data_IF_623829824386
#
_entry.id   IF_623829824386
#
_cell.length_a   1.000
_cell.length_b   1.000
_cell.length_c   1.000
_cell.angle_alpha   90.00
_cell.angle_beta   90.00
_cell.angle_gamma   90.00
#
_symmetry.space_group_name_H-M   'P 1'
#
loop_
_entity.id
_entity.type
_entity.pdbx_description
1 polymer ?
#
# COMPACT_ATOMS: atom_id res chain seq x y z
N UNK A 1 -11.98 -17.93 20.58
CA UNK A 1 -12.99 -18.32 20.03
C UNK A 1 -13.49 -19.82 20.41
N UNK A 2 -12.96 -20.86 21.00
CA UNK A 2 -13.38 -21.62 21.16
C UNK A 2 -14.50 -21.72 22.26
N UNK A 3 -14.26 -20.64 23.19
CA UNK A 3 -14.56 -20.65 24.79
C UNK A 3 -15.87 -20.11 24.72
N UNK A 4 -16.33 -18.55 23.40
CA UNK A 4 -17.12 -17.74 22.40
C UNK A 4 -18.16 -19.14 22.12
N UNK A 5 -17.55 -19.85 21.32
CA UNK A 5 -18.37 -20.93 20.59
C UNK A 5 -19.13 -22.23 21.59
N UNK A 6 -18.37 -22.65 22.88
CA UNK A 6 -18.61 -23.56 23.79
C UNK A 6 -19.52 -23.00 24.99
N UNK A 7 -19.30 -22.02 25.17
CA UNK A 7 -20.52 -21.48 26.30
C UNK A 7 -21.28 -20.42 25.92
N UNK A 8 -21.17 -19.90 24.79
CA UNK A 8 -22.25 -19.03 24.51
C UNK A 8 -23.29 -19.06 22.89
N UNK A 9 -22.65 -20.24 22.17
CA UNK A 9 -23.07 -20.72 21.62
C UNK A 9 -23.50 -19.82 19.92
N UNK A 10 -22.30 -18.70 20.14
CA UNK A 10 -21.75 -17.82 19.10
C UNK A 10 -21.14 -19.09 17.75
N UNK A 11 -22.32 -18.87 16.52
CA UNK A 11 -21.48 -19.16 15.47
C UNK A 11 -21.35 -18.70 14.01
N UNK A 12 -21.65 -17.15 14.40
CA UNK A 12 -21.74 -15.91 12.75
C UNK A 12 -21.76 -14.66 13.94
N UNK A 13 -21.61 -13.65 13.07
CA UNK A 13 -21.70 -12.39 13.66
C UNK A 13 -22.78 -11.66 14.27
N UNK A 14 -23.71 -12.47 13.81
CA UNK A 14 -25.23 -11.78 14.92
C UNK A 14 -25.34 -11.99 16.13
N UNK A 15 -24.87 -13.48 16.03
CA UNK A 15 -24.85 -13.87 17.31
C UNK A 15 -24.02 -13.44 18.36
N UNK A 16 -22.87 -13.15 18.07
CA UNK A 16 -21.52 -12.51 18.32
C UNK A 16 -22.16 -11.06 19.07
N UNK A 17 -22.93 -10.50 18.06
CA UNK A 17 -23.06 -8.96 18.52
C UNK A 17 -24.42 -9.38 19.74
N UNK A 18 -25.42 -10.02 19.47
CA UNK A 18 -26.20 -10.26 20.68
C UNK A 18 -25.77 -10.56 21.98
N UNK A 19 -23.77 -11.05 22.12
CA UNK A 19 -23.46 -11.77 23.07
C UNK A 19 -22.88 -10.86 24.16
N UNK A 20 -22.38 -9.11 22.74
CA UNK A 20 -21.83 -8.30 22.99
C UNK A 20 -22.89 -7.31 23.88
N UNK A 21 -23.86 -7.12 23.53
CA UNK A 21 -25.59 -6.21 23.86
C UNK A 21 -26.11 -6.55 24.75
N UNK A 22 -26.06 -8.24 24.82
CA UNK A 22 -26.52 -8.59 26.44
C UNK A 22 -25.54 -8.68 27.48
N UNK A 23 -24.46 -8.81 27.62
CA UNK A 23 -23.42 -8.47 28.32
C UNK A 23 -22.51 -10.07 28.20
N UNK A 24 -23.23 -10.75 27.98
CA UNK A 24 -22.87 -12.30 28.44
C UNK A 24 -21.19 -12.53 27.59
N UNK A 25 -20.86 -11.80 26.53
CA UNK A 25 -19.40 -11.96 26.20
C UNK A 25 -18.60 -11.03 27.29
N UNK A 26 -18.74 -10.14 28.09
CA UNK A 26 -17.90 -9.27 28.87
C UNK A 26 -17.88 -10.52 30.51
N UNK A 27 -18.70 -11.41 30.44
CA UNK A 27 -19.07 -12.26 31.64
C UNK A 27 -18.04 -13.37 31.68
N UNK A 28 -17.88 -14.00 30.46
CA UNK A 28 -16.74 -15.13 30.17
C UNK A 28 -15.19 -14.96 30.34
N UNK A 29 -14.72 -15.39 31.43
CA UNK A 29 -12.98 -15.55 31.38
C UNK A 29 -12.04 -15.32 30.41
N UNK A 30 -11.77 -13.62 30.73
CA UNK A 30 -10.51 -13.34 29.90
C UNK A 30 -11.57 -12.37 28.54
N UNK A 31 -12.36 -12.11 28.62
CA UNK A 31 -13.06 -10.98 27.55
C UNK A 31 -13.49 -9.89 28.45
N UNK A 32 -14.18 -9.55 28.91
CA UNK A 32 -14.18 -8.49 30.14
C UNK A 32 -14.93 -7.15 29.18
N UNK A 33 -15.43 -5.87 29.83
CA UNK A 33 -15.81 -5.15 29.41
C UNK A 33 -14.85 -4.52 28.01
N UNK A 34 -14.21 -4.24 28.44
CA UNK A 34 -12.70 -3.34 27.41
C UNK A 34 -12.58 -4.11 26.28
N UNK A 35 -12.72 -6.03 26.36
CA UNK A 35 -11.98 -6.83 25.43
C UNK A 35 -14.11 -6.62 24.63
N UNK A 36 -14.68 -6.51 24.67
CA UNK A 36 -16.01 -6.76 24.40
C UNK A 36 -16.38 -5.72 24.03
N UNK A 37 -16.32 -4.19 24.01
CA UNK A 37 -15.93 -3.25 23.18
C UNK A 37 -15.14 -3.23 22.31
N UNK A 38 -14.01 -3.85 22.44
CA UNK A 38 -13.08 -3.85 21.36
C UNK A 38 -13.46 -4.45 19.95
N UNK A 39 -14.06 -5.82 20.53
CA UNK A 39 -15.13 -6.79 19.44
C UNK A 39 -16.05 -6.18 18.18
N UNK A 40 -17.34 -5.50 19.48
CA UNK A 40 -17.67 -4.56 18.77
C UNK A 40 -17.45 -3.45 17.86
N UNK A 41 -16.43 -2.94 18.07
CA UNK A 41 -15.84 -1.71 17.28
C UNK A 41 -15.24 -2.78 16.32
N UNK A 42 -14.74 -4.07 16.10
CA UNK A 42 -13.95 -4.22 15.30
C UNK A 42 -15.49 -5.04 14.22
N UNK A 43 -16.39 -5.07 14.69
CA UNK A 43 -17.44 -5.45 13.78
C UNK A 43 -18.44 -4.72 13.15
N UNK A 44 -18.89 -3.44 14.10
CA UNK A 44 -18.86 -2.49 13.58
C UNK A 44 -18.58 -1.77 12.15
N UNK A 45 -16.41 -2.07 12.64
CA UNK A 45 -15.88 -2.08 11.22
C UNK A 45 -15.94 -2.49 9.70
N UNK A 46 -15.69 -3.94 10.50
CA UNK A 46 -15.94 -4.91 9.35
C UNK A 46 -17.53 -4.54 8.27
N UNK A 47 -18.46 -3.87 9.10
CA UNK A 47 -19.90 -3.96 8.47
C UNK A 47 -19.89 -2.38 7.87
N UNK A 48 -18.98 -1.34 7.82
CA UNK A 48 -18.66 -0.11 7.53
C UNK A 48 -17.63 -0.04 6.20
N UNK A 49 -16.92 -1.81 6.10
CA UNK A 49 -15.94 -1.79 4.86
C UNK A 49 -16.53 -2.79 3.84
N UNK A 50 -18.10 -2.43 4.23
CA UNK A 50 -18.62 -3.59 2.78
C UNK A 50 -18.40 -3.18 1.65
N UNK A 51 -18.17 -4.00 0.56
CA UNK A 51 -18.13 -3.85 -0.46
C UNK A 51 -16.73 -3.44 -1.28
N UNK A 52 -15.45 -3.19 -0.20
CA UNK A 52 -14.22 -2.74 -0.93
C UNK A 52 -13.42 -3.74 -0.55
N UNK A 53 -11.99 -4.10 -1.56
CA UNK A 53 -11.16 -4.98 -1.56
C UNK A 53 -9.98 -4.48 -1.70
N UNK A 54 -9.01 -5.31 -0.84
CA UNK A 54 -7.82 -4.49 -1.05
C UNK A 54 -7.28 -4.39 -2.76
N UNK A 55 -5.97 -3.67 -2.56
CA UNK A 55 -5.34 -3.69 -4.13
C UNK A 55 -4.80 -4.68 -4.64
N UNK A 56 -4.18 -5.45 -3.61
CA UNK A 56 -3.37 -6.90 -4.37
C UNK A 56 -4.65 -7.84 -4.99
N UNK A 57 -5.89 -8.13 -4.34
CA UNK A 57 -7.00 -8.51 -4.82
C UNK A 57 -7.62 -8.39 -5.85
N UNK A 58 -8.12 -6.89 -6.28
CA UNK A 58 -7.79 -6.24 -7.56
C UNK A 58 -7.27 -6.55 -8.16
N UNK A 59 -5.82 -6.28 -8.32
CA UNK A 59 -5.16 -6.34 -9.18
C UNK A 59 -5.05 -7.96 -9.93
N UNK A 60 -5.45 -8.88 -8.79
CA UNK A 60 -5.73 -10.55 -9.53
C UNK A 60 -6.61 -10.67 -10.30
N UNK A 61 -7.74 -9.67 -9.67
CA UNK A 61 -9.14 -10.26 -10.30
C UNK A 61 -8.75 -8.83 -12.10
N UNK A 62 -8.21 -8.21 -12.67
CA UNK A 62 -7.87 -7.61 -13.44
C UNK A 62 -6.67 -8.23 -14.08
N UNK A 63 -5.84 -9.35 -13.40
CA UNK A 63 -4.88 -10.20 -14.01
C UNK A 63 -5.89 -10.91 -15.04
N UNK A 64 -7.04 -11.29 -14.32
CA UNK A 64 -7.71 -12.96 -14.88
C UNK A 64 -7.82 -12.71 -15.82
N UNK A 65 -8.96 -11.23 -16.03
CA UNK A 65 -9.74 -10.74 -16.93
C UNK A 65 -8.81 -9.98 -18.00
N UNK A 66 -7.90 -9.37 -17.70
CA UNK A 66 -7.25 -8.89 -18.71
C UNK A 66 -6.46 -10.17 -19.71
N UNK A 67 -5.97 -11.27 -18.76
CA UNK A 67 -5.43 -12.76 -19.43
C UNK A 67 -6.45 -13.03 -20.64
N UNK A 68 -7.62 -12.79 -20.11
CA UNK A 68 -8.75 -14.10 -21.32
C UNK A 68 -8.69 -12.75 -22.43
N UNK A 69 -9.21 -11.37 -22.25
CA UNK A 69 -9.38 -10.53 -22.96
C UNK A 69 -8.08 -9.85 -23.82
N UNK A 70 -6.52 -10.49 -23.47
CA UNK A 70 -5.69 -10.76 -24.54
C UNK A 70 -5.32 -11.80 -25.65
N UNK A 71 -6.24 -13.18 -24.93
CA UNK A 71 -5.71 -14.16 -25.14
C UNK A 71 -6.92 -14.37 -26.71
N UNK A 72 -7.88 -13.20 -26.47
CA UNK A 72 -9.22 -13.16 -27.03
C UNK A 72 -8.61 -12.73 -28.78
N UNK A 73 -7.88 -10.91 -28.65
CA UNK A 73 -7.52 -10.32 -29.38
C UNK A 73 -6.21 -9.70 -28.92
N UNK A 74 -5.09 -9.82 -30.13
CA UNK A 74 -3.68 -9.61 -29.63
C UNK A 74 -3.75 -7.75 -30.07
N UNK A 75 -4.84 -7.11 -30.72
CA UNK A 75 -5.13 -5.98 -31.18
C UNK A 75 -5.63 -5.14 -30.28
N UNK A 76 -6.22 -5.38 -29.24
CA UNK A 76 -6.81 -5.30 -28.33
C UNK A 76 -5.93 -3.93 -27.32
N UNK A 77 -6.70 -2.72 -27.13
CA UNK A 77 -6.03 -2.02 -26.23
C UNK A 77 -6.86 -2.28 -24.95
N UNK A 78 -5.97 -2.57 -23.97
CA UNK A 78 -6.47 -3.25 -22.39
C UNK A 78 -5.66 -2.21 -21.47
N UNK A 79 -6.63 -1.65 -20.59
CA UNK A 79 -6.26 -0.61 -19.79
C UNK A 79 -7.64 -0.84 -18.30
N UNK A 80 -6.55 -0.88 -16.92
CA UNK A 80 -7.57 -0.92 -16.07
C UNK A 80 -8.01 1.27 -16.11
N UNK A 81 -8.89 1.18 -14.88
CA UNK A 81 -9.30 2.42 -14.83
C UNK A 81 -9.70 2.26 -13.26
N UNK A 82 -10.60 3.30 -13.12
CA UNK A 82 -11.11 3.90 -11.96
C UNK A 82 -10.08 3.82 -10.74
N UNK A 83 -10.18 3.48 -9.49
CA UNK A 83 -9.18 3.47 -8.41
C UNK A 83 -8.12 2.68 -7.96
N UNK A 84 -8.62 1.79 -8.92
CA UNK A 84 -7.61 -0.08 -9.35
C UNK A 84 -5.98 1.07 -10.16
N UNK A 85 -6.62 1.95 -11.24
CA UNK A 85 -5.46 2.78 -12.19
C UNK A 85 -4.85 3.91 -11.30
N UNK A 86 -5.23 4.05 -10.51
CA UNK A 86 -4.71 5.23 -9.31
C UNK A 86 -3.99 4.61 -8.11
N UNK A 87 -4.00 3.15 -8.49
CA UNK A 87 -3.80 2.73 -6.97
C UNK A 87 -3.81 2.78 -5.80
N UNK A 88 -5.45 3.21 -5.61
CA UNK A 88 -5.75 2.71 -4.45
C UNK A 88 -5.83 1.88 -3.36
N UNK A 89 -5.43 2.47 -1.79
CA UNK A 89 -5.06 1.17 -1.33
C UNK A 89 -6.43 -0.07 -0.78
N UNK A 90 -7.25 0.59 -1.50
CA UNK A 90 -9.28 -0.31 -1.37
C UNK A 90 -10.05 0.30 -2.91
N UNK A 91 -10.15 -0.92 -3.35
CA UNK A 91 -10.84 -0.57 -4.86
C UNK A 91 -12.65 -0.89 -4.05
N UNK A 92 -13.21 -0.51 -5.29
CA UNK A 92 -15.12 -0.52 -4.80
C UNK A 92 -15.24 -1.63 -6.01
N UNK A 93 -15.11 -1.53 -6.95
CA UNK A 93 -14.89 -2.26 -8.39
C UNK A 93 -13.63 -1.99 -9.45
N UNK A 94 -13.91 -3.54 -10.07
CA UNK A 94 -12.59 -3.07 -10.74
C UNK A 94 -13.09 -2.88 -12.35
N UNK A 95 -12.92 -1.38 -13.04
CA UNK A 95 -12.70 -0.87 -14.07
C UNK A 95 -11.85 -1.62 -15.14
N UNK A 96 -12.02 -2.15 -16.28
CA UNK A 96 -11.00 -2.32 -17.36
C UNK A 96 -11.91 -1.97 -18.58
N UNK A 97 -10.91 -0.87 -19.69
CA UNK A 97 -11.51 -0.79 -20.61
C UNK A 97 -10.52 -1.07 -21.78
N UNK A 98 -11.40 -1.44 -23.36
CA UNK A 98 -10.92 -2.18 -24.23
C UNK A 98 -11.24 -1.00 -25.35
N UNK A 99 -10.12 -0.98 -26.30
CA UNK A 99 -9.85 0.27 -26.86
C UNK A 99 -10.56 -0.99 -28.49
N UNK A 100 -11.00 -0.37 -29.65
CA UNK A 100 -11.12 -1.31 -30.31
C UNK A 100 -11.38 -0.51 -31.47
N UNK A 101 -10.85 -0.60 -32.90
CA UNK A 101 -10.84 0.76 -33.85
C UNK A 101 -12.29 1.16 -34.28
N UNK A 102 -13.44 -0.08 -34.21
CA UNK A 102 -15.12 0.26 -34.52
C UNK A 102 -15.41 -0.53 -33.76
N UNK A 103 -16.39 0.23 -33.23
CA UNK A 103 -17.55 -0.13 -32.34
C UNK A 103 -18.84 -1.41 -33.06
N UNK A 104 -19.52 -2.23 -32.45
CA UNK A 104 -20.35 -2.83 -32.87
C UNK A 104 -20.09 -4.10 -33.16
N UNK A 105 -20.13 -5.17 -33.63
CA UNK A 105 -20.39 -6.67 -33.63
C UNK A 105 -19.31 -7.06 -32.82
N UNK A 106 -17.86 -6.39 -33.26
CA UNK A 106 -16.97 -7.01 -32.19
C UNK A 106 -16.99 -6.53 -31.08
N UNK A 107 -17.40 -5.35 -30.47
CA UNK A 107 -17.88 -4.70 -28.65
C UNK A 107 -18.75 -5.61 -28.01
N UNK A 108 -19.65 -6.04 -29.44
CA UNK A 108 -20.75 -7.46 -28.35
C UNK A 108 -19.91 -8.88 -28.26
N UNK A 109 -19.11 -9.23 -29.32
CA UNK A 109 -18.51 -10.37 -29.10
C UNK A 109 -17.31 -10.12 -27.98
N UNK A 110 -16.64 -9.27 -27.40
CA UNK A 110 -15.98 -8.91 -26.39
C UNK A 110 -16.59 -9.27 -25.10
N UNK A 111 -17.65 -8.19 -25.02
CA UNK A 111 -18.55 -8.06 -23.71
C UNK A 111 -19.01 -9.78 -23.45
N UNK A 112 -19.39 -10.30 -24.88
CA UNK A 112 -20.49 -12.16 -24.52
C UNK A 112 -18.95 -12.77 -24.07
N UNK A 113 -17.18 -12.78 -24.75
CA UNK A 113 -16.98 -14.05 -24.78
C UNK A 113 -16.41 -13.17 -23.07
N UNK A 114 -16.59 -11.85 -22.45
CA UNK A 114 -16.24 -12.04 -20.80
C UNK A 114 -17.59 -12.10 -20.30
N UNK A 115 -18.39 -12.18 -20.34
CA UNK A 115 -19.45 -12.52 -19.81
C UNK A 115 -19.94 -14.08 -19.72
N UNK A 116 -19.62 -14.82 -20.33
CA UNK A 116 -18.92 -16.32 -20.52
C UNK A 116 -17.99 -16.74 -20.16
N UNK A 117 -17.10 -16.16 -19.52
CA UNK A 117 -16.02 -16.75 -19.46
C UNK A 117 -16.13 -17.74 -17.94
N UNK A 118 -15.30 -18.97 -17.97
CA UNK A 118 -15.39 -19.80 -16.80
C UNK A 118 -15.42 -19.10 -15.23
N UNK A 119 -14.51 -18.43 -15.24
CA UNK A 119 -14.43 -17.72 -13.57
C UNK A 119 -15.87 -16.45 -13.50
N UNK A 120 -16.44 -16.48 -14.13
CA UNK A 120 -17.57 -15.91 -13.83
C UNK A 120 -18.42 -16.37 -13.01
N UNK A 121 -19.16 -16.00 -12.11
CA UNK A 121 -20.05 -16.24 -11.41
C UNK A 121 -21.31 -15.75 -11.37
N UNK A 122 -21.46 -14.42 -11.43
CA UNK A 122 -22.68 -13.71 -11.35
C UNK A 122 -22.69 -13.04 -12.77
N UNK A 123 -23.73 -12.67 -13.56
CA UNK A 123 -23.59 -11.46 -14.87
C UNK A 123 -24.58 -10.15 -13.98
N UNK A 124 -24.18 -9.31 -13.76
CA UNK A 124 -24.90 -8.14 -13.12
C UNK A 124 -25.25 -7.27 -14.57
N UNK A 125 -24.61 -7.15 -15.14
CA UNK A 125 -25.28 -6.37 -16.84
C UNK A 125 -24.26 -6.95 -17.67
N UNK A 126 -25.25 -6.89 -19.21
CA UNK A 126 -24.44 -7.25 -20.49
C UNK A 126 -25.17 -6.69 -21.69
N UNK A 127 -24.55 -5.50 -22.41
CA UNK A 127 -25.19 -5.08 -22.86
C UNK A 127 -24.33 -4.66 -24.48
N UNK A 128 -24.23 -3.90 -24.98
CA UNK A 128 -23.38 -4.58 -26.47
C UNK A 128 -21.89 -3.51 -26.47
N UNK A 129 -21.72 -2.66 -25.14
CA UNK A 129 -20.59 -2.00 -25.13
C UNK A 129 -19.95 -2.11 -23.67
N UNK A 130 -20.78 -2.42 -22.75
CA UNK A 130 -20.82 -2.83 -21.12
C UNK A 130 -20.76 -4.13 -20.88
N UNK A 131 -19.91 -5.06 -20.15
CA UNK A 131 -20.21 -6.28 -18.93
C UNK A 131 -19.82 -5.72 -17.66
N UNK A 132 -20.93 -6.33 -16.63
CA UNK A 132 -20.44 -6.13 -15.57
C UNK A 132 -20.71 -7.68 -14.93
N UNK A 133 -19.62 -8.17 -14.17
CA UNK A 133 -20.05 -9.42 -13.88
C UNK A 133 -19.16 -9.71 -12.15
N UNK A 134 -19.59 -10.32 -11.01
CA UNK A 134 -18.69 -11.06 -10.60
C UNK A 134 -18.12 -12.02 -10.62
N UNK A 135 -16.71 -12.12 -10.38
CA UNK A 135 -15.63 -13.01 -10.82
C UNK A 135 -15.19 -13.50 -9.61
N UNK A 136 -15.05 -14.93 -9.47
CA UNK A 136 -14.28 -15.70 -8.76
C UNK A 136 -12.85 -15.37 -8.73
N UNK A 137 -11.85 -15.03 -7.47
CA UNK A 137 -10.38 -15.08 -7.31
C UNK A 137 -9.79 -15.85 -6.83
N UNK A 138 -8.75 -16.13 -6.23
CA UNK A 138 -8.14 -17.20 -5.41
C UNK A 138 -8.53 -16.87 -3.44
N UNK A 139 -9.12 -15.22 -2.96
CA UNK A 139 -9.11 -14.65 -2.39
C UNK A 139 -10.24 -14.38 -1.97
N UNK A 140 -11.14 -13.92 -2.95
CA UNK A 140 -13.09 -13.28 -2.80
C UNK A 140 -13.25 -12.89 -4.07
N UNK A 141 -14.90 -12.91 -3.97
CA UNK A 141 -15.63 -12.89 -5.18
C UNK A 141 -15.28 -11.28 -5.28
N UNK A 142 -14.92 -10.94 -6.64
CA UNK A 142 -14.79 -9.24 -7.06
C UNK A 142 -16.01 -8.94 -8.15
N UNK A 143 -16.64 -7.68 -7.68
CA UNK A 143 -16.90 -7.32 -9.61
C UNK A 143 -16.11 -6.38 -10.23
N UNK A 144 -15.97 -6.84 -11.67
CA UNK A 144 -15.48 -6.33 -12.75
C UNK A 144 -16.46 -6.08 -14.01
N UNK A 145 -16.10 -4.45 -14.48
CA UNK A 145 -16.85 -4.05 -14.94
C UNK A 145 -15.83 -3.92 -16.61
N UNK A 146 -16.45 -4.43 -17.81
CA UNK A 146 -15.57 -4.54 -18.83
C UNK A 146 -16.45 -3.36 -19.70
N UNK A 147 -15.13 -2.35 -20.18
CA UNK A 147 -16.29 -1.42 -21.13
C UNK A 147 -15.27 -1.18 -22.30
N UNK A 148 -16.49 -1.36 -23.21
CA UNK A 148 -15.35 -1.44 -25.30
C UNK A 148 -15.70 0.17 -25.64
N UNK A 149 -14.92 1.05 -26.12
CA UNK A 149 -14.77 2.08 -26.71
C UNK A 149 -13.78 2.15 -27.87
N UNK A 150 -14.66 3.08 -28.87
CA UNK A 150 -13.55 3.20 -29.97
C UNK A 150 -12.18 3.91 -29.89
N UNK A 151 -11.18 3.30 -30.17
CA UNK A 151 -9.49 3.69 -30.07
C UNK A 151 -9.65 5.65 -30.20
N UNK A 152 -10.25 6.20 -31.17
CA UNK A 152 -10.45 7.68 -31.20
C UNK A 152 -11.23 8.42 -30.00
N UNK A 153 -11.64 7.50 -29.37
CA UNK A 153 -12.06 8.23 -27.64
C UNK A 153 -11.35 7.23 -26.57
N UNK A 154 -10.14 6.54 -26.78
CA UNK A 154 -9.98 5.97 -25.51
C UNK A 154 -9.04 6.67 -24.60
N UNK A 155 -8.32 7.72 -25.11
CA UNK A 155 -7.66 8.28 -24.30
C UNK A 155 -8.56 8.97 -23.00
N UNK A 156 -9.94 9.82 -23.92
CA UNK A 156 -10.78 10.45 -23.06
C UNK A 156 -11.65 10.01 -21.84
N UNK A 157 -11.98 7.93 -22.35
CA UNK A 157 -12.43 7.24 -21.92
C UNK A 157 -11.42 6.89 -20.81
N UNK A 158 -10.11 7.12 -20.77
CA UNK A 158 -9.28 6.57 -19.87
C UNK A 158 -9.04 7.86 -18.86
N UNK A 159 -9.35 8.86 -19.21
CA UNK A 159 -9.00 9.98 -18.56
C UNK A 159 -10.34 9.84 -17.30
N UNK A 160 -11.31 9.63 -17.78
CA UNK A 160 -12.81 9.79 -17.78
C UNK A 160 -13.00 8.94 -16.49
N UNK A 161 -12.79 7.32 -16.96
CA UNK A 161 -13.04 6.51 -16.11
C UNK A 161 -11.95 6.13 -15.01
N UNK A 162 -10.83 6.68 -14.96
CA UNK A 162 -9.83 6.68 -14.26
C UNK A 162 -10.00 7.52 -13.14
N UNK A 163 -11.05 8.99 -13.40
CA UNK A 163 -11.18 9.89 -12.19
C UNK A 163 -9.78 10.05 -11.50
N UNK A 164 -10.35 10.76 -10.63
CA UNK A 164 -11.00 10.41 -9.36
C UNK A 164 -12.12 11.63 -9.92
N UNK A 165 -13.11 11.55 -9.09
CA UNK A 165 -14.14 12.18 -9.38
C UNK A 165 -13.93 13.55 -9.20
N UNK A 166 -13.60 14.00 -8.09
CA UNK A 166 -13.08 15.74 -7.75
C UNK A 166 -12.19 15.89 -8.97
N UNK A 167 -11.30 15.53 -9.11
CA UNK A 167 -9.97 15.01 -10.35
C UNK A 167 -11.13 16.01 -11.55
N UNK A 168 -11.74 14.96 -11.82
CA UNK A 168 -12.67 15.03 -13.12
C UNK A 168 -13.89 16.30 -13.26
N UNK A 169 -14.14 16.60 -12.03
CA UNK A 169 -15.11 18.04 -12.04
C UNK A 169 -14.31 18.96 -12.27
N UNK A 170 -12.50 19.08 -11.52
CA UNK A 170 -11.87 20.22 -11.96
C UNK A 170 -11.29 20.21 -13.25
N UNK A 171 -11.51 19.06 -13.87
CA UNK A 171 -10.57 19.29 -15.23
C UNK A 171 -12.11 19.52 -16.36
N UNK A 172 -13.15 19.27 -15.99
CA UNK A 172 -14.46 20.01 -16.75
C UNK A 172 -14.62 21.43 -16.55
N UNK A 173 -14.70 21.99 -15.36
CA UNK A 173 -14.37 23.24 -14.91
C UNK A 173 -13.72 23.98 -15.97
N UNK A 174 -12.33 23.79 -15.88
CA UNK A 174 -10.85 24.12 -16.84
C UNK A 174 -11.62 24.00 -17.96
N UNK A 175 -11.99 23.35 -18.55
CA UNK A 175 -13.04 22.84 -19.85
C UNK A 175 -13.62 23.91 -20.51
N UNK A 176 -14.83 23.98 -19.11
CA UNK A 176 -15.87 25.10 -19.14
C UNK A 176 -15.46 26.41 -19.63
N UNK A 177 -14.47 26.51 -18.89
CA UNK A 177 -13.54 28.44 -18.46
C UNK A 177 -13.32 28.39 -20.01
N UNK A 178 -12.98 27.50 -20.72
CA UNK A 178 -12.09 27.52 -21.99
C UNK A 178 -12.78 27.37 -23.10
N UNK A 179 -14.00 27.17 -23.03
CA UNK A 179 -15.54 27.14 -24.20
C UNK A 179 -15.65 25.82 -24.41
N UNK A 180 -15.20 24.97 -24.23
CA UNK A 180 -14.69 23.68 -24.10
C UNK A 180 -15.68 22.66 -23.79
N UNK A 181 -16.30 21.37 -24.10
CA UNK A 181 -16.61 20.37 -23.12
C UNK A 181 -15.63 19.52 -23.26
N UNK A 182 -15.65 18.56 -22.40
CA UNK A 182 -15.03 17.01 -21.83
C UNK A 182 -15.72 16.30 -21.41
N UNK A 183 -15.73 15.44 -22.18
CA UNK A 183 -16.33 13.79 -21.28
C UNK A 183 -16.26 12.27 -21.72
N UNK A 184 -16.27 11.32 -21.66
CA UNK A 184 -15.95 10.10 -22.29
C UNK A 184 -15.58 9.93 -23.72
N UNK A 185 -16.39 10.76 -24.42
CA UNK A 185 -15.70 10.18 -25.78
C UNK A 185 -14.73 11.95 -26.24
N UNK A 186 -14.69 12.48 -25.79
CA UNK A 186 -13.35 13.43 -25.82
C UNK A 186 -13.43 15.03 -25.27
N UNK A 187 -12.49 15.67 -25.90
CA UNK A 187 -12.67 17.25 -26.05
C UNK A 187 -12.99 17.95 -27.31
N UNK A 188 -14.27 18.62 -26.84
CA UNK A 188 -15.02 19.06 -28.07
C UNK A 188 -14.64 20.81 -27.87
N UNK A 189 -14.83 21.46 -29.37
CA UNK A 189 -14.84 22.96 -29.38
C UNK A 189 -16.51 22.72 -30.38
N UNK A 190 -17.38 23.16 -29.74
CA UNK A 190 -18.52 23.01 -30.54
C UNK A 190 -18.64 21.40 -30.91
N UNK A 191 -19.03 21.09 -31.49
CA UNK A 191 -19.50 19.97 -32.14
C UNK A 191 -18.09 18.90 -32.92
N UNK A 192 -17.06 19.67 -32.81
CA UNK A 192 -15.55 19.21 -33.31
C UNK A 192 -14.58 18.55 -32.01
N UNK A 193 -14.37 17.53 -32.15
CA UNK A 193 -13.57 16.71 -31.50
C UNK A 193 -12.21 17.50 -31.58
N UNK A 194 -11.31 17.56 -30.19
CA UNK A 194 -9.93 18.28 -30.60
C UNK A 194 -8.91 17.58 -30.03
N UNK A 195 -9.27 16.99 -29.21
CA UNK A 195 -8.76 15.68 -28.32
C UNK A 195 -9.58 14.72 -28.34
N UNK A 196 -9.05 13.05 -28.09
CA UNK A 196 -9.60 11.80 -28.28
C UNK A 196 -9.11 10.43 -27.73
N UNK A 197 -7.91 10.67 -28.38
CA UNK A 197 -7.03 9.11 -28.79
C UNK A 197 -6.06 9.08 -27.62
N UNK A 198 -5.84 9.73 -26.65
CA UNK A 198 -4.36 9.57 -25.43
C UNK A 198 -5.19 10.94 -24.71
N UNK A 199 -4.78 10.56 -23.40
CA UNK A 199 -4.80 11.49 -22.31
C UNK A 199 -4.36 12.95 -22.33
N UNK A 200 -2.77 12.81 -22.67
CA UNK A 200 -1.92 13.55 -22.88
C UNK A 200 -2.20 15.09 -23.96
N UNK A 201 -3.08 14.41 -24.72
CA UNK A 201 -3.73 15.48 -25.73
C UNK A 201 -4.43 16.55 -25.26
N UNK A 202 -5.27 15.97 -24.39
CA UNK A 202 -6.52 16.34 -23.44
C UNK A 202 -5.89 17.40 -22.27
N UNK A 203 -4.91 17.24 -21.69
CA UNK A 203 -4.21 17.73 -20.45
C UNK A 203 -3.52 18.98 -21.18
N UNK A 204 -3.01 18.56 -22.64
CA UNK A 204 -2.22 19.70 -23.35
C UNK A 204 -3.54 20.71 -23.76
N UNK A 205 -4.46 19.83 -24.40
CA UNK A 205 -5.44 21.13 -24.93
C UNK A 205 -5.81 22.02 -23.52
N UNK A 206 -6.13 21.26 -22.39
CA UNK A 206 -6.32 22.68 -21.44
C UNK A 206 -5.49 23.34 -20.57
N UNK A 207 -4.01 23.56 -21.16
CA UNK A 207 -2.68 24.16 -20.57
C UNK A 207 -2.55 23.40 -19.45
N UNK A 208 -2.46 22.06 -19.26
CA UNK A 208 -1.83 21.25 -17.94
C UNK A 208 -0.88 20.31 -18.80
N UNK A 209 0.45 20.01 -17.76
CA UNK A 209 1.21 18.96 -18.11
C UNK A 209 0.55 17.39 -17.77
N UNK A 210 0.32 16.75 -18.23
CA UNK A 210 0.22 15.32 -18.01
C UNK A 210 0.24 14.55 -16.71
N UNK A 211 -1.12 14.47 -15.61
CA UNK A 211 -1.16 13.93 -14.34
C UNK A 211 -1.05 13.14 -14.41
N UNK A 212 -0.22 12.31 -14.12
CA UNK A 212 0.23 10.42 -13.82
C UNK A 212 -1.24 10.01 -12.99
N UNK A 213 -1.82 8.67 -13.20
CA UNK A 213 -3.17 8.06 -12.72
C UNK A 213 -2.98 8.75 -11.01
N UNK A 214 -2.05 7.74 -10.58
CA UNK A 214 -1.92 7.87 -9.12
C UNK A 214 -2.00 9.19 -8.09
N UNK A 215 -2.12 10.50 -8.97
CA UNK A 215 -2.20 11.96 -8.53
C UNK A 215 -3.37 12.57 -8.91
N UNK A 216 -4.18 11.73 -9.40
CA UNK A 216 -5.19 12.10 -8.84
C UNK A 216 -6.58 11.90 -8.53
N UNK A 217 -6.54 13.30 -7.30
CA UNK A 217 -6.91 13.11 -6.40
C UNK A 217 -7.51 14.63 -5.79
N UNK A 218 -7.56 15.37 -6.43
CA UNK A 218 -7.68 17.10 -6.63
C UNK A 218 -6.78 17.04 -4.86
N UNK A 219 -5.87 17.31 -4.97
CA UNK A 219 -5.04 17.36 -3.71
C UNK A 219 -3.78 18.42 -4.38
N UNK A 220 -3.88 18.97 -5.01
CA UNK A 220 -3.13 20.21 -5.72
C UNK A 220 -2.14 19.60 -7.34
N UNK A 221 -2.74 18.33 -7.54
CA UNK A 221 -1.99 17.92 -8.81
C UNK A 221 -2.20 19.05 -10.22
N UNK A 222 -3.60 19.81 -10.07
CA UNK A 222 -3.82 20.33 -11.14
C UNK A 222 -3.11 21.80 -10.79
N UNK A 223 -2.87 22.30 -10.16
CA UNK A 223 -1.92 23.75 -9.67
C UNK A 223 -0.74 23.36 -10.45
N UNK A 224 -0.09 22.14 -9.59
CA UNK A 224 1.21 21.67 -9.80
C UNK A 224 1.56 21.76 -11.30
N UNK A 225 0.53 20.98 -12.15
CA UNK A 225 0.34 20.45 -13.51
C UNK A 225 0.55 21.88 -14.49
N UNK A 226 -0.40 22.62 -13.96
CA UNK A 226 -0.78 24.17 -15.01
C UNK A 226 0.97 25.41 -14.67
N UNK A 227 1.42 25.02 -13.17
CA UNK A 227 3.02 25.53 -12.80
C UNK A 227 3.80 24.68 -13.60
N UNK A 228 3.53 23.76 -14.10
CA UNK A 228 5.02 22.92 -14.42
C UNK A 228 6.01 22.72 -13.12
N UNK A 229 5.02 21.85 -12.07
CA UNK A 229 5.96 21.78 -11.00
C UNK A 229 5.52 20.04 -10.72
N UNK A 230 5.00 19.79 -11.30
CA UNK A 230 4.24 18.33 -11.01
C UNK A 230 5.92 17.46 -10.37
N UNK A 231 5.79 16.40 -9.16
CA UNK A 231 7.21 15.88 -9.30
C UNK A 231 7.45 15.09 -10.00
N UNK A 232 9.12 14.43 -9.97
CA UNK A 232 9.33 13.74 -11.00
C UNK A 232 8.98 11.95 -10.06
N UNK A 233 8.19 10.96 -10.22
CA UNK A 233 7.53 10.01 -9.04
C UNK A 233 8.91 9.42 -9.23
N UNK A 234 8.84 8.44 -7.81
CA UNK A 234 9.21 7.49 -8.04
C UNK A 234 9.10 6.22 -9.11
N UNK A 235 9.88 5.77 -9.29
CA UNK A 235 9.63 4.56 -10.36
C UNK A 235 10.21 3.01 -9.40
N UNK A 236 9.95 2.03 -9.86
CA UNK A 236 10.50 0.73 -9.59
C UNK A 236 12.04 0.31 -9.67
N UNK A 237 12.44 0.80 -11.17
CA UNK A 237 13.86 1.33 -11.39
C UNK A 237 14.34 1.84 -10.02
N UNK A 238 14.25 2.72 -9.34
CA UNK A 238 15.29 3.67 -8.84
C UNK A 238 15.49 2.87 -7.49
N UNK A 239 14.34 1.65 -7.07
CA UNK A 239 14.64 0.98 -5.65
C UNK A 239 15.96 -0.04 -5.88
N UNK A 240 16.93 0.05 -5.03
CA UNK A 240 18.17 -0.38 -4.64
C UNK A 240 17.89 -1.43 -3.81
N UNK A 241 16.86 -1.60 -2.74
CA UNK A 241 16.77 -2.57 -1.36
C UNK A 241 15.32 -2.64 -1.00
N UNK A 242 15.72 -3.10 0.06
CA UNK A 242 14.48 -3.49 1.34
C UNK A 242 14.91 -3.23 2.55
N UNK A 243 14.53 -2.68 3.09
CA UNK A 243 14.38 -2.34 4.81
C UNK A 243 13.75 -3.16 6.11
N UNK A 244 12.71 -3.77 5.48
CA UNK A 244 12.21 -4.67 6.37
C UNK A 244 11.88 -6.27 5.95
N UNK A 245 12.40 -7.08 6.56
CA UNK A 245 12.02 -8.61 6.32
C UNK A 245 12.59 -9.29 7.34
N UNK A 246 11.94 -10.64 7.94
CA UNK A 246 12.14 -11.33 8.87
C UNK A 246 12.17 -12.66 7.96
N UNK A 247 12.79 -13.57 8.96
CA UNK A 247 13.56 -14.93 8.99
C UNK A 247 13.09 -15.91 9.97
N UNK A 248 13.71 -17.08 9.74
CA UNK A 248 13.60 -18.29 10.28
C UNK A 248 14.01 -18.08 11.93
N UNK A 249 14.66 -16.88 11.86
CA UNK A 249 15.22 -16.89 13.53
C UNK A 249 14.11 -16.32 14.51
N UNK A 250 13.34 -15.67 13.75
CA UNK A 250 11.57 -14.98 14.58
C UNK A 250 10.85 -15.62 13.95
N UNK A 251 9.81 -15.22 13.04
CA UNK A 251 8.66 -15.75 12.30
C UNK A 251 8.71 -15.60 10.89
N UNK A 252 9.90 -15.44 10.35
CA UNK A 252 9.71 -15.82 8.96
C UNK A 252 9.49 -17.47 8.53
N UNK A 253 10.01 -17.24 6.97
CA UNK A 253 9.86 -18.99 6.34
C UNK A 253 10.91 -19.12 5.89
N UNK A 254 12.17 -18.07 5.62
CA UNK A 254 12.73 -18.44 5.02
C UNK A 254 14.45 -17.82 5.54
N UNK A 255 15.51 -18.55 5.13
CA UNK A 255 16.76 -18.19 5.72
C UNK A 255 17.49 -17.02 5.10
N UNK A 256 18.57 -16.50 5.54
CA UNK A 256 19.23 -15.34 4.76
C UNK A 256 19.75 -15.26 3.89
N UNK A 257 20.09 -16.17 3.32
CA UNK A 257 20.75 -16.79 1.93
C UNK A 257 19.52 -16.89 0.75
N UNK A 258 18.41 -17.32 1.39
CA UNK A 258 17.08 -17.38 0.17
C UNK A 258 16.59 -16.68 0.01
N UNK A 259 16.70 -15.18 1.27
CA UNK A 259 16.34 -14.17 1.11
C UNK A 259 17.32 -13.21 0.22
N UNK A 260 18.88 -13.32 0.78
CA UNK A 260 20.05 -12.64 -0.48
C UNK A 260 19.60 -12.95 -1.70
N UNK A 261 19.13 -14.32 -2.03
CA UNK A 261 19.39 -14.83 -3.21
C UNK A 261 18.38 -14.40 -4.28
N UNK A 262 16.98 -14.28 -3.96
CA UNK A 262 15.87 -13.75 -4.63
C UNK A 262 15.95 -12.32 -4.41
N UNK A 263 16.67 -11.24 -3.62
CA UNK A 263 17.04 -10.09 -3.63
C UNK A 263 17.72 -9.73 -4.63
N UNK A 264 18.42 -10.22 -4.79
CA UNK A 264 19.69 -9.94 -5.78
C UNK A 264 18.95 -10.59 -7.41
N UNK A 265 18.18 -11.64 -7.60
CA UNK A 265 17.68 -12.19 -8.95
C UNK A 265 16.59 -10.46 -8.74
N UNK A 266 15.76 -10.21 -8.05
CA UNK A 266 14.94 -8.84 -8.25
C UNK A 266 15.90 -7.71 -8.09
N UNK A 267 17.34 -7.61 -8.73
CA UNK A 267 18.34 -6.62 -8.98
C UNK A 267 18.78 -5.36 -7.75
N UNK A 268 18.53 -5.78 -6.42
CA UNK A 268 18.26 -5.33 -5.39
C UNK A 268 20.40 -5.16 -5.27
N UNK A 269 20.52 -4.19 -4.80
CA UNK A 269 21.72 -3.96 -3.62
C UNK A 269 22.26 -4.01 -2.69
N UNK A 270 21.06 -4.02 -1.67
CA UNK A 270 21.15 -4.16 -0.21
C UNK A 270 19.72 -5.12 0.37
N UNK A 271 20.09 -5.80 1.40
CA UNK A 271 18.63 -5.92 2.22
C UNK A 271 18.27 -5.67 3.46
N UNK A 272 17.78 -5.36 4.09
CA UNK A 272 17.72 -5.25 5.55
C UNK A 272 17.09 -6.28 6.14
N UNK A 273 17.87 -7.46 7.29
CA UNK A 273 17.31 -8.24 8.10
C UNK A 273 16.54 -7.18 9.41
N UNK A 274 15.91 -7.72 9.46
CA UNK A 274 14.88 -7.23 10.46
C UNK A 274 14.15 -7.88 11.83
N UNK A 275 14.61 -9.10 12.06
CA UNK A 275 13.78 -9.96 12.75
C UNK A 275 13.10 -8.95 13.90
N UNK A 276 12.58 -9.38 14.82
CA UNK A 276 11.73 -8.97 16.02
C UNK A 276 12.89 -9.29 17.00
N UNK A 277 12.59 -8.22 18.16
CA UNK A 277 12.93 -8.35 19.50
C UNK A 277 12.37 -9.22 20.30
N UNK A 278 12.82 -9.61 21.53
CA UNK A 278 12.39 -10.93 22.46
C UNK A 278 11.24 -10.67 23.30
N UNK A 279 10.76 -9.34 23.33
CA UNK A 279 9.31 -8.75 24.25
C UNK A 279 8.31 -9.45 23.07
N UNK A 280 8.28 -9.33 21.84
CA UNK A 280 7.36 -10.35 20.87
C UNK A 280 7.26 -11.70 20.97
N UNK A 281 6.88 -12.47 22.06
CA UNK A 281 7.29 -13.83 22.08
C UNK A 281 6.04 -14.49 21.01
N UNK A 282 5.45 -13.92 21.02
CA UNK A 282 4.29 -14.92 19.61
C UNK A 282 5.22 -14.98 18.76
N UNK A 283 6.25 -14.09 18.24
CA UNK A 283 7.03 -14.02 16.96
C UNK A 283 8.26 -14.65 16.89
N UNK A 284 8.52 -15.26 18.36
CA UNK A 284 9.69 -15.96 18.03
C UNK A 284 11.25 -14.89 18.37
N UNK A 285 10.92 -13.70 19.08
CA UNK A 285 11.43 -12.36 18.93
C UNK A 285 13.13 -12.47 19.87
N UNK A 286 13.97 -12.46 19.22
CA UNK A 286 15.32 -12.47 19.36
C UNK A 286 15.53 -12.07 20.44
N UNK A 287 16.52 -13.32 21.23
CA UNK A 287 16.82 -12.83 22.24
C UNK A 287 18.81 -11.62 22.26
N UNK A 288 19.22 -10.69 23.59
CA UNK A 288 20.15 -10.18 23.08
C UNK A 288 21.29 -11.22 22.47
N UNK A 289 21.48 -11.79 22.69
CA UNK A 289 22.98 -13.21 22.63
C UNK A 289 22.62 -13.77 21.10
N UNK A 290 21.08 -13.74 20.32
CA UNK A 290 20.87 -14.63 19.64
C UNK A 290 21.15 -13.36 18.64
N UNK A 291 20.42 -11.72 18.22
CA UNK A 291 21.46 -11.24 17.69
C UNK A 291 21.87 -10.83 17.65
N UNK A 292 23.10 -10.40 18.29
CA UNK A 292 24.38 -10.60 18.41
C UNK A 292 25.29 -11.49 17.42
N UNK A 293 24.91 -12.95 17.56
CA UNK A 293 25.01 -13.76 16.72
C UNK A 293 24.64 -13.55 15.25
N UNK A 294 23.57 -13.14 15.34
CA UNK A 294 23.06 -12.86 13.46
C UNK A 294 23.56 -11.68 12.88
N UNK A 295 23.94 -10.43 14.08
CA UNK A 295 25.05 -9.95 13.45
C UNK A 295 26.42 -9.73 13.01
N UNK A 296 27.21 -10.79 13.45
CA UNK A 296 28.02 -11.91 13.24
C UNK A 296 28.16 -12.87 11.88
N UNK A 297 26.68 -13.65 11.96
CA UNK A 297 26.10 -14.39 10.82
C UNK A 297 26.22 -13.29 9.40
N UNK A 298 25.67 -12.39 9.25
CA UNK A 298 25.40 -11.44 8.58
C UNK A 298 26.96 -10.95 7.92
N UNK A 299 28.00 -10.38 8.63
CA UNK A 299 29.33 -10.09 8.57
C UNK A 299 29.58 -11.13 7.68
N UNK A 300 29.58 -12.75 8.15
CA UNK A 300 30.43 -13.67 7.21
C UNK A 300 29.88 -13.88 6.06
N UNK A 301 28.40 -13.69 6.32
CA UNK A 301 27.61 -14.14 5.01
C UNK A 301 28.31 -12.91 3.75
N UNK A 302 28.37 -12.16 3.81
CA UNK A 302 28.77 -10.44 3.20
C UNK A 302 30.74 -10.40 2.84
N UNK A 303 31.26 -11.14 3.71
CA UNK A 303 32.45 -11.63 2.95
C UNK A 303 32.35 -12.10 1.79
N UNK A 304 31.40 -13.26 1.42
CA UNK A 304 31.36 -13.92 0.60
C UNK A 304 30.71 -13.25 -0.75
N UNK A 305 29.61 -12.64 -0.58
CA UNK A 305 28.55 -11.70 -1.19
C UNK A 305 28.89 -11.15 -1.98
N UNK A 306 29.07 -11.02 -3.65
CA UNK A 306 29.01 -10.52 -4.59
C UNK A 306 27.64 -9.60 -5.12
N UNK A 307 28.09 -7.57 -4.90
CA UNK A 307 27.02 -7.26 -5.73
C UNK A 307 25.17 -7.37 -5.15
N UNK A 308 25.58 -7.91 -3.37
CA UNK A 308 24.33 -6.97 -2.70
C UNK A 308 25.08 -7.09 -1.64
N UNK A 309 24.28 -6.35 -0.37
CA UNK A 309 24.85 -6.14 0.78
C UNK A 309 23.78 -6.78 1.70
N UNK A 310 23.85 -7.45 2.58
CA UNK A 310 22.91 -7.56 3.58
C UNK A 310 23.15 -6.41 5.01
N UNK A 311 22.06 -5.50 5.24
CA UNK A 311 22.41 -4.75 6.79
C UNK A 311 22.17 -5.44 7.51
N UNK A 312 22.80 -5.82 8.95
CA UNK A 312 22.03 -6.20 10.25
C UNK A 312 21.05 -5.27 10.80
N UNK A 313 19.88 -5.32 11.10
CA UNK A 313 18.97 -5.00 11.92
C UNK A 313 18.56 -5.68 12.20
N UNK A 314 17.47 -4.97 13.02
CA UNK A 314 15.91 -5.53 13.37
C UNK A 314 14.52 -4.40 13.87
N UNK A 315 14.22 -5.50 13.50
CA UNK A 315 12.51 -4.81 14.11
C UNK A 315 12.45 -4.24 16.05
N UNK A 316 12.56 -3.45 16.28
CA UNK A 316 12.79 -3.47 18.32
C UNK A 316 11.12 -3.32 18.45
N UNK A 317 10.72 -4.02 19.38
CA UNK A 317 9.64 -2.98 20.35
C UNK A 317 9.58 -1.91 20.77
N UNK A 318 8.44 -1.39 20.57
CA UNK A 318 8.68 0.14 21.61
C UNK A 318 7.63 0.08 22.84
N UNK A 319 8.66 -0.44 23.91
CA UNK A 319 8.10 -0.51 25.26
C UNK A 319 6.85 0.10 25.20
N UNK A 320 6.05 -0.57 26.91
CA UNK A 320 5.05 0.37 27.23
C UNK A 320 5.64 2.24 27.92
N UNK A 321 6.96 2.00 28.31
CA UNK A 321 7.46 3.40 28.64
C UNK A 321 8.14 4.19 27.94
N UNK A 322 8.27 3.44 26.45
CA UNK A 322 8.55 4.00 25.33
C UNK A 322 10.30 3.95 24.96
N UNK A 323 10.69 3.15 25.79
CA UNK A 323 12.29 2.43 25.69
C UNK A 323 12.31 1.46 24.86
N UNK A 324 13.24 1.29 24.08
CA UNK A 324 13.51 0.06 22.97
C UNK A 324 13.81 -0.79 23.80
N UNK A 325 13.37 -2.30 23.24
CA UNK A 325 13.35 -3.65 23.93
C UNK A 325 14.93 -4.38 24.10
N UNK A 326 16.00 -3.29 22.83
CA UNK A 326 17.44 -3.44 23.71
C UNK A 326 18.07 -2.27 23.92
N UNK A 327 19.16 -2.95 24.71
CA UNK A 327 20.22 -2.14 25.27
C UNK A 327 20.92 -1.36 24.09
N UNK A 328 21.53 0.21 24.42
CA UNK A 328 22.08 0.95 22.88
C UNK A 328 23.48 0.41 22.77
N UNK A 329 24.28 -0.30 23.69
CA UNK A 329 25.46 -0.99 23.57
C UNK A 329 24.92 -2.21 22.24
N UNK A 330 24.06 -2.88 22.72
CA UNK A 330 23.90 -3.72 21.35
C UNK A 330 23.27 -2.96 20.18
N UNK A 331 22.26 -2.29 20.15
CA UNK A 331 21.78 -1.38 19.46
C UNK A 331 22.64 -0.52 18.06
N UNK A 332 24.04 0.03 18.78
CA UNK A 332 25.27 0.33 18.37
C UNK A 332 25.90 -0.75 16.96
N UNK A 333 26.10 -2.05 17.37
CA UNK A 333 26.11 -2.95 16.36
C UNK A 333 25.80 -2.93 15.06
N UNK A 334 24.49 -2.22 14.65
CA UNK A 334 23.22 -2.70 14.16
C UNK A 334 23.87 -1.53 12.88
N UNK A 335 23.61 -2.02 11.67
CA UNK A 335 23.40 -1.05 10.40
C UNK A 335 22.38 -0.16 10.08
N UNK A 336 21.14 -0.71 10.63
CA UNK A 336 19.97 -0.14 10.81
C UNK A 336 18.87 -0.75 11.71
N UNK A 337 17.98 0.29 12.29
CA UNK A 337 16.89 0.00 13.63
C UNK A 337 16.19 0.66 13.37
N UNK A 338 14.90 -0.42 12.72
CA UNK A 338 13.33 -0.02 13.07
C UNK A 338 12.74 -0.31 14.77
N UNK A 339 11.94 0.66 14.30
CA UNK A 339 11.07 0.22 15.81
C UNK A 339 9.36 0.00 15.33
N UNK A 340 8.86 -0.20 16.41
CA UNK A 340 7.37 -0.57 15.99
C UNK A 340 6.53 -0.87 17.28
N UNK A 341 5.08 -0.65 17.62
CA UNK A 341 4.29 -0.99 18.54
C UNK A 341 3.62 -2.10 18.14
N UNK A 342 3.59 -3.15 18.68
CA UNK A 342 3.22 -4.53 18.59
C UNK A 342 2.24 -4.45 20.04
N UNK A 343 2.58 -4.31 21.21
CA UNK A 343 1.49 -4.34 22.09
C UNK A 343 1.18 -3.17 22.81
N UNK A 344 0.02 -3.10 22.89
CA UNK A 344 -0.98 -1.88 23.82
C UNK A 344 -1.01 -0.88 22.76
N UNK A 345 -1.80 -1.83 21.48
CA UNK A 345 -1.83 -1.05 20.31
C UNK A 345 -3.22 0.05 20.47
N UNK A 346 -4.00 -0.68 21.98
CA UNK A 346 -5.44 0.30 21.79
C UNK A 346 -5.10 1.15 22.82
N UNK A 347 -3.86 1.37 23.34
CA UNK A 347 -3.69 2.82 24.54
C UNK A 347 -4.34 3.83 24.17
N UNK A 348 -4.58 4.71 24.57
CA UNK A 348 -4.91 6.38 24.28
C UNK A 348 -4.27 7.21 23.59
N UNK A 349 -4.24 8.19 22.72
CA UNK A 349 -3.80 8.53 21.90
C UNK A 349 -2.12 9.22 22.08
N UNK A 350 -2.14 10.65 23.40
CA UNK A 350 -1.22 10.66 23.94
C UNK A 350 -0.26 9.60 24.58
N UNK A 351 -0.93 9.04 24.97
CA UNK A 351 -0.07 7.16 25.35
C UNK A 351 1.19 6.98 24.31
N UNK A 352 -0.15 6.61 23.38
CA UNK A 352 0.73 5.70 21.89
C UNK A 352 1.73 6.94 21.20
N UNK A 353 1.78 8.26 21.26
CA UNK A 353 1.65 9.22 20.92
C UNK A 353 3.30 8.81 21.28
N UNK A 354 3.09 9.14 22.97
CA UNK A 354 4.35 9.72 23.67
C UNK A 354 5.34 8.82 23.66
N UNK A 355 4.65 7.07 23.70
CA UNK A 355 6.15 6.01 23.34
C UNK A 355 6.84 6.18 22.21
N UNK A 356 5.44 6.74 20.72
CA UNK A 356 6.46 7.03 19.49
C UNK A 356 7.71 7.79 19.75
N UNK A 357 7.47 9.04 20.24
CA UNK A 357 7.89 10.33 20.16
C UNK A 357 9.36 9.76 21.11
N UNK A 358 9.38 9.02 22.45
CA UNK A 358 10.22 8.93 23.14
C UNK A 358 11.29 7.68 22.35
N UNK A 359 10.76 7.05 21.68
CA UNK A 359 11.22 5.64 21.01
C UNK A 359 12.19 6.54 19.82
N UNK A 360 12.20 8.01 18.96
CA UNK A 360 12.71 8.42 18.40
C UNK A 360 13.67 9.23 18.66
N UNK A 361 13.84 9.58 20.46
CA UNK A 361 14.50 10.28 20.99
C UNK A 361 15.82 9.57 21.33
N UNK A 362 15.76 8.40 20.91
CA UNK A 362 16.77 7.20 20.72
C UNK A 362 17.85 7.32 19.91
N UNK A 363 18.68 7.20 20.11
CA UNK A 363 19.85 8.12 18.56
C UNK A 363 20.29 6.81 17.88
N UNK A 364 19.97 5.77 18.31
CA UNK A 364 20.08 4.49 17.25
C UNK A 364 18.53 3.82 16.61
N UNK A 365 17.30 4.46 17.26
CA UNK A 365 16.27 4.28 16.23
C UNK A 365 16.17 4.99 14.90
N UNK A 366 16.37 4.28 13.70
CA UNK A 366 16.54 5.54 12.32
C UNK A 366 14.74 5.36 11.32
N UNK A 367 14.01 4.70 11.86
CA UNK A 367 12.46 4.14 11.59
C UNK A 367 11.70 3.81 12.38
N UNK A 368 10.76 4.80 12.29
CA UNK A 368 9.42 3.64 12.79
C UNK A 368 8.76 3.39 12.12
N UNK A 369 8.58 1.51 12.11
CA UNK A 369 7.75 0.96 11.15
C UNK A 369 6.29 0.93 11.24
N UNK A 370 5.69 0.62 10.01
CA UNK A 370 4.63 0.75 10.20
C UNK A 370 3.53 1.41 11.10
N UNK A 371 3.79 2.99 10.90
CA UNK A 371 3.94 3.95 12.15
C UNK A 371 2.36 3.92 13.09
N UNK A 372 1.33 3.36 11.64
CA UNK A 372 -0.39 3.52 12.65
C UNK A 372 -0.92 2.21 12.90
N UNK A 373 -0.36 1.28 13.00
CA UNK A 373 0.11 -0.47 12.96
C UNK A 373 -1.79 -0.93 12.09
N UNK A 374 -2.10 -0.29 11.61
CA UNK A 374 -3.36 -0.14 10.31
C UNK A 374 -3.42 -1.77 9.96
N UNK A 375 -4.44 -2.31 10.12
CA UNK A 375 -4.54 -3.55 8.83
C UNK A 375 -6.05 -3.34 7.81
N UNK A 376 -5.66 -3.23 6.91
CA UNK A 376 -6.88 -3.11 6.11
C UNK A 376 -7.80 -3.89 5.91
N UNK A 377 -9.19 -3.32 6.57
CA UNK A 377 -10.33 -4.45 6.40
C UNK A 377 -10.32 -5.29 7.70
N UNK A 378 -9.20 -5.12 8.20
CA UNK A 378 -8.95 -6.20 9.51
C UNK A 378 -8.77 -5.27 10.84
N UNK A 379 -8.41 -3.92 11.15
CA UNK A 379 -8.09 -3.28 12.59
C UNK A 379 -7.48 -2.13 12.07
N UNK A 380 -8.27 -0.94 12.69
CA UNK A 380 -8.38 0.92 12.33
C UNK A 380 -6.99 0.73 12.64
N UNK A 381 -6.25 1.45 12.33
CA UNK A 381 -5.30 2.64 13.09
C UNK A 381 -5.35 2.74 14.36
N UNK A 382 -4.22 2.56 14.92
CA UNK A 382 -3.93 3.26 16.52
C UNK A 382 -4.17 4.42 16.40
N UNK A 383 -4.80 5.07 17.47
CA UNK A 383 -5.53 6.29 17.93
C UNK A 383 -4.05 6.64 18.21
N UNK A 384 -3.11 7.56 17.11
CA UNK A 384 -1.66 8.14 17.02
C UNK A 384 -1.79 9.56 16.58
N UNK A 385 -1.34 10.61 17.40
CA UNK A 385 -1.15 11.97 16.53
C UNK A 385 0.16 12.05 15.43
N UNK A 386 -0.13 11.38 14.17
CA UNK A 386 0.64 11.21 13.03
C UNK A 386 1.22 12.71 12.54
N UNK A 387 0.76 13.79 12.93
CA UNK A 387 1.45 14.95 12.59
C UNK A 387 2.69 15.32 14.36
N UNK A 388 2.08 15.16 15.06
CA UNK A 388 3.33 15.07 16.08
C UNK A 388 4.69 14.01 15.82
N UNK A 389 4.11 13.04 15.30
CA UNK A 389 4.82 11.88 14.62
C UNK A 389 5.71 12.44 13.48
N UNK A 390 5.53 13.43 12.59
CA UNK A 390 5.97 13.98 11.67
C UNK A 390 7.27 14.89 11.80
N UNK A 391 6.51 15.64 12.52
CA UNK A 391 7.33 16.90 13.12
C UNK A 391 8.32 16.78 14.31
N UNK A 392 8.27 15.15 15.25
CA UNK A 392 9.39 14.82 15.52
C UNK A 392 10.76 13.79 14.96
N UNK A 393 10.10 13.44 13.72
CA UNK A 393 10.73 12.77 13.04
C UNK A 393 11.51 14.06 12.39
N UNK A 394 10.89 14.94 11.46
CA UNK A 394 11.98 15.92 11.41
C UNK A 394 13.51 16.44 12.42
N UNK A 395 12.95 16.53 13.84
CA UNK A 395 13.79 16.76 14.94
C UNK A 395 14.91 15.63 14.95
N UNK A 396 14.49 14.67 15.09
CA UNK A 396 15.38 13.56 15.30
C UNK A 396 16.08 12.81 13.98
N UNK A 397 15.87 13.59 13.46
CA UNK A 397 16.08 12.48 11.50
C UNK A 397 15.73 11.19 11.88
N UNK A 398 14.63 10.76 12.01
CA UNK A 398 13.96 9.43 11.96
C UNK A 398 13.14 9.62 10.63
N UNK A 399 13.65 8.03 9.58
CA UNK A 399 12.43 7.80 8.73
C UNK A 399 11.21 7.08 9.45
N UNK A 400 10.06 7.43 8.18
CA UNK A 400 8.92 6.62 8.46
C UNK A 400 8.55 5.50 7.51
N UNK A 401 8.15 4.68 7.98
CA UNK A 401 7.97 3.46 7.02
C UNK A 401 7.06 3.89 6.06
N UNK A 402 6.86 3.02 5.00
CA UNK A 402 5.63 2.77 3.77
C UNK A 402 5.64 1.41 3.88
N UNK A 403 5.09 0.45 5.00
CA UNK A 403 4.82 -0.91 4.63
C UNK A 403 4.05 -1.40 3.41
N UNK A 404 4.60 -2.15 2.71
CA UNK A 404 4.30 -2.57 1.17
C UNK A 404 3.46 -3.99 1.51
N UNK A 405 3.20 -4.50 2.59
CA UNK A 405 2.16 -5.25 2.54
C UNK A 405 0.87 -4.59 2.10
N UNK A 406 0.02 -5.72 1.76
CA UNK A 406 -1.19 -5.16 1.42
C UNK A 406 -2.50 -4.63 2.27
N UNK A 407 -1.55 -5.90 3.35
CA UNK A 407 -2.56 -5.40 5.16
C UNK A 407 -2.61 -3.95 5.35
N UNK A 408 -1.31 -3.79 5.09
CA UNK A 408 -1.09 -2.45 5.64
C UNK A 408 -0.91 -1.11 5.11
N UNK A 409 -0.12 -0.89 4.04
CA UNK A 409 0.09 0.29 2.98
C UNK A 409 0.96 1.02 4.22
N UNK A 410 0.80 1.14 4.86
CA UNK A 410 1.30 2.39 5.96
C UNK A 410 2.77 3.10 6.34
N UNK A 411 3.06 3.97 6.15
CA UNK A 411 2.15 4.70 5.91
C UNK A 411 1.16 4.79 4.89
N UNK A 412 -0.15 5.62 5.01
CA UNK A 412 -0.86 5.24 3.78
C UNK A 412 -0.84 7.28 3.01
N UNK A 413 -1.22 7.05 1.78
CA UNK A 413 -0.48 7.98 0.98
C UNK A 413 -0.83 9.49 1.17
N UNK A 414 -2.12 10.09 2.14
CA UNK A 414 -2.23 11.26 2.30
C UNK A 414 -0.75 11.34 3.41
N UNK A 415 -0.89 10.64 4.45
CA UNK A 415 0.36 10.66 5.45
C UNK A 415 2.15 10.86 4.56
N UNK A 416 2.15 10.03 3.86
CA UNK A 416 3.48 10.29 3.01
C UNK A 416 3.39 11.35 2.85
N UNK A 417 2.12 11.87 1.71
CA UNK A 417 2.45 13.93 1.40
C UNK A 417 2.58 14.64 3.00
N UNK A 418 2.51 14.36 3.38
CA UNK A 418 2.25 15.12 4.80
C UNK A 418 4.15 15.06 5.15
N UNK A 419 4.67 13.82 5.36
CA UNK A 419 6.14 13.59 5.95
C UNK A 419 7.09 13.93 4.67
N UNK A 420 6.88 14.12 3.46
CA UNK A 420 7.63 14.76 2.59
C UNK A 420 7.71 16.32 2.65
N UNK A 421 6.34 16.37 2.69
CA UNK A 421 6.16 18.14 2.86
C UNK A 421 6.69 18.81 3.81
N UNK A 422 7.04 17.97 4.86
CA UNK A 422 7.31 18.16 5.73
C UNK A 422 9.48 17.77 6.09
N UNK A 423 9.89 17.54 5.13
CA UNK A 423 11.22 16.90 5.22
C UNK A 423 11.70 15.57 5.59
N UNK A 424 10.66 14.83 6.37
CA UNK A 424 11.42 13.50 6.77
C UNK A 424 11.16 12.78 5.10
N UNK A 425 12.53 11.92 5.53
CA UNK A 425 12.43 10.93 4.76
C UNK A 425 11.86 9.51 5.14
N UNK A 426 11.22 8.68 3.83
CA UNK A 426 10.80 7.58 3.76
C UNK A 426 11.78 5.84 3.60
N UNK A 427 11.14 5.44 4.45
CA UNK A 427 11.80 3.84 3.84
C UNK A 427 10.28 2.91 3.01
N UNK A 428 10.83 1.96 2.37
CA UNK A 428 10.01 1.19 2.09
C UNK A 428 10.03 -0.05 2.43
N UNK A 429 9.11 -0.89 3.27
CA UNK A 429 9.58 -2.36 3.49
C UNK A 429 8.73 -3.11 3.34
N UNK A 430 9.09 -4.18 2.72
CA UNK A 430 8.24 -5.45 2.45
C UNK A 430 7.57 -6.17 3.48
N UNK A 431 8.23 -6.41 4.72
CA UNK A 431 7.39 -6.68 6.36
C UNK A 431 7.46 -8.34 5.62
N UNK A 432 8.57 -8.97 4.90
CA UNK A 432 8.35 -10.16 3.92
C UNK A 432 8.51 -10.76 5.23
N UNK A 433 7.72 -11.84 5.30
CA UNK A 433 8.09 -13.10 6.12
C UNK A 433 8.57 -14.06 5.75
N UNK A 434 8.45 -14.21 3.85
CA UNK A 434 8.81 -15.66 2.72
C UNK A 434 9.65 -14.60 2.03
N UNK A 435 10.80 -15.46 1.30
CA UNK A 435 11.60 -15.07 -0.04
C UNK A 435 10.35 -14.24 -1.24
N UNK A 436 9.26 -15.37 -1.39
CA UNK A 436 8.30 -14.96 -2.74
C UNK A 436 7.37 -13.95 -1.71
N UNK A 437 7.50 -12.94 -1.03
CA UNK A 437 6.67 -11.65 -0.65
C UNK A 437 7.68 -10.44 -0.49
N UNK A 438 9.06 -10.80 -1.37
CA UNK A 438 9.65 -9.61 -1.52
C UNK A 438 9.32 -8.91 -2.98
N UNK A 439 8.74 -9.94 -3.33
CA UNK A 439 8.22 -8.80 -4.68
C UNK A 439 6.90 -7.86 -4.62
N UNK A 440 6.54 -7.89 -3.14
CA UNK A 440 5.42 -6.57 -2.36
C UNK A 440 5.85 -5.21 -2.37
N UNK A 441 6.96 -5.13 -2.51
CA UNK A 441 7.92 -3.52 -2.99
C UNK A 441 6.78 -2.88 -3.83
N UNK A 442 6.29 -3.16 -4.93
CA UNK A 442 5.65 -2.41 -5.80
C UNK A 442 4.28 -1.96 -5.52
N UNK A 443 3.49 -2.38 -3.93
CA UNK A 443 2.54 -1.61 -3.65
C UNK A 443 2.98 -0.26 -2.53
N UNK A 444 4.31 -0.62 -1.76
CA UNK A 444 4.49 0.89 -1.16
C UNK A 444 4.71 1.66 -1.87
N UNK A 445 5.87 0.97 -3.00
CA UNK A 445 6.11 2.18 -3.90
C UNK A 445 4.81 2.82 -4.76
N UNK A 446 3.57 2.12 -4.62
CA UNK A 446 2.41 2.62 -5.60
C UNK A 446 1.60 3.75 -4.46
N UNK A 447 1.95 3.19 -2.93
CA UNK A 447 1.24 4.26 -1.91
C UNK A 447 2.41 5.61 -1.74
N UNK A 448 3.29 5.57 -1.79
CA UNK A 448 4.76 6.57 -1.62
C UNK A 448 4.47 7.46 -2.87
N UNK A 449 4.39 7.15 -4.18
CA UNK A 449 4.14 7.69 -5.36
C UNK A 449 2.74 8.28 -5.43
N UNK A 450 1.68 7.36 -4.78
CA UNK A 450 0.05 8.64 -4.21
C UNK A 450 0.39 9.79 -3.16
N UNK A 451 1.32 9.79 -2.77
CA UNK A 451 2.14 10.63 -1.76
C UNK A 451 3.31 11.86 -2.39
N UNK A 452 3.31 11.88 -3.74
CA UNK A 452 3.94 12.04 -4.33
C UNK A 452 5.22 12.44 -3.92
N UNK A 453 5.78 11.45 -3.72
CA UNK A 453 7.33 10.83 -3.58
C UNK A 453 8.16 11.01 -4.75
N UNK A 454 9.20 11.40 -4.69
CA UNK A 454 10.24 11.26 -5.28
C UNK A 454 11.56 10.46 -5.14
N UNK A 455 12.57 10.10 -5.91
CA UNK A 455 13.36 9.19 -5.68
C UNK A 455 14.40 10.32 -4.56
N UNK A 456 14.36 11.66 -4.27
CA UNK A 456 15.09 11.84 -3.01
C UNK A 456 14.82 11.65 -1.73
N UNK A 457 13.00 11.62 -1.44
CA UNK A 457 12.39 11.06 -0.25
C UNK A 457 12.72 9.91 0.07
N UNK A 458 12.80 9.06 -1.01
CA UNK A 458 12.76 7.56 -0.38
C UNK A 458 14.20 6.90 -0.28
N UNK A 459 14.94 6.24 0.90
CA UNK A 459 16.00 5.71 1.34
C UNK A 459 16.27 4.57 1.03
N UNK A 460 15.15 3.73 0.19
CA UNK A 460 15.76 2.61 -0.60
C UNK A 460 16.40 3.09 -2.09
N UNK A 461 15.76 4.50 -2.68
CA UNK A 461 17.02 5.06 -3.77
C UNK A 461 18.40 5.16 -3.42
N UNK A 462 18.68 5.06 -2.38
CA UNK A 462 20.25 4.93 -1.81
C UNK A 462 21.30 4.15 -1.88
N UNK A 463 22.58 4.58 -1.80
CA UNK A 463 23.94 3.82 -1.77
C UNK A 463 23.85 3.14 -0.08
N UNK A 464 24.40 1.57 -0.02
CA UNK A 464 24.43 1.60 1.17
C UNK A 464 25.85 3.05 1.99
N UNK A 465 26.39 3.47 1.30
CA UNK A 465 27.09 4.43 1.68
C UNK A 465 26.32 6.11 2.10
N UNK A 466 25.29 5.87 1.49
CA UNK A 466 24.31 7.07 1.67
C UNK A 466 23.64 6.27 2.90
N UNK A 467 22.67 5.25 3.20
CA UNK A 467 22.49 4.69 4.56
C UNK A 467 22.99 4.97 5.33
N UNK A 468 24.29 4.72 5.64
CA UNK A 468 25.38 4.32 6.63
C UNK A 468 25.59 6.09 6.57
N UNK A 469 25.69 6.84 6.00
CA UNK A 469 25.69 8.61 6.38
C UNK A 469 24.33 8.91 6.78
N UNK A 470 23.19 8.64 6.89
CA UNK A 470 21.97 8.60 7.52
C UNK A 470 22.43 8.31 8.99
N UNK A 471 22.21 7.03 9.06
CA UNK A 471 22.27 6.29 10.05
C UNK A 471 23.43 7.31 10.57
N UNK A 472 24.19 7.33 10.78
CA UNK A 472 25.86 7.95 11.37
C UNK A 472 25.00 9.91 11.99
N UNK A 473 24.41 10.18 11.08
CA UNK A 473 24.07 11.88 11.76
C UNK A 473 23.67 11.53 12.46
N UNK A 474 22.59 10.75 12.97
CA UNK A 474 21.84 10.51 14.10
C UNK A 474 22.61 9.82 15.48
N UNK A 475 23.32 9.07 15.13
CA UNK A 475 24.10 8.52 16.35
C UNK A 475 25.48 9.78 16.81
N UNK A 476 25.41 9.17 18.53
CA UNK A 476 26.88 10.27 19.07
C UNK A 476 27.75 10.31 18.32
#
# INVERSE_FOLDING_TARGET
VKAVYDKLNVTNIPDLKDAIETGSLAELPGFGDKKAAAIARGIAFLEKSTGRIRLDQALEAAGIVGAMLRSYSELLKIQTAGSLRRRAETIGDVDILVGVPQQGHFSKRVIEAFTKAAFVKEILASGSTKGSCVIETSTCDVQVDVRVVPEKSFGAASQYFTGSKAHNVRLREIAVKAKLKLNEYGLFKGDKMIAGPAEQQIYRKLGLDYIPPVLREDRGEIEAAKNHTLPELIEFADIKGDFHMHTVASDGESDIEELAETAADLGYKFICITDHSHSLAIANGLSPKQLAWQIEHIRKINEKLKGLTILAGTEADILPDGSIDFDNELLADLDFVIASIHLGQSGAREEITMRTLKAMDNPFVNCIAHPTGRLIGRREPMDIDIAAVIEHAVKTHTALEVNANPWRLDLKDTHCKMAIEAGVKLTIGTDAHAASTLGLMGFGLATAARGWATKSDILNTSTVAKIKSFVKNKRP
#
